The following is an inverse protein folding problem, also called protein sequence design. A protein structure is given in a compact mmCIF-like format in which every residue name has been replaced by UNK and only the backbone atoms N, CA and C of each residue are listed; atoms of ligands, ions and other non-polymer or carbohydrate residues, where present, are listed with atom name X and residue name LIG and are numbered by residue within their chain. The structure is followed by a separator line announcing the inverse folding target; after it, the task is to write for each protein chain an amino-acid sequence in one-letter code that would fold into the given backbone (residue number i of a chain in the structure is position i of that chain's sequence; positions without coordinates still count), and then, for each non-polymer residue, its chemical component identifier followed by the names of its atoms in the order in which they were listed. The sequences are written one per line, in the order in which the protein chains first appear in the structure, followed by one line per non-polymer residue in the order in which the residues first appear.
data_IF_067182793967
#
_entry.id   IF_067182793967
#
_cell.length_a   1.000
_cell.length_b   1.000
_cell.length_c   1.000
_cell.angle_alpha   90.00
_cell.angle_beta   90.00
_cell.angle_gamma   90.00
#
_symmetry.space_group_name_H-M   'P 1'
#
loop_
_entity.id
_entity.type
_entity.pdbx_description
1 polymer ?
#
# COMPACT_ATOMS: atom_id res chain seq x y z
N UNK A 1 -85.58 7.56 52.01
CA UNK A 1 -84.60 6.73 53.00
C UNK A 1 -85.52 5.36 52.40
N UNK A 2 -85.01 5.07 51.04
CA UNK A 2 -83.24 4.24 50.65
C UNK A 2 -83.32 2.88 50.85
N UNK A 3 -83.79 1.93 49.29
CA UNK A 3 -83.31 0.51 48.91
C UNK A 3 -83.42 0.16 47.87
N UNK A 4 -84.59 0.68 47.18
CA UNK A 4 -85.27 0.44 45.87
C UNK A 4 -84.41 1.19 44.78
N UNK A 5 -84.57 2.43 45.01
CA UNK A 5 -83.13 2.78 43.74
C UNK A 5 -81.67 2.37 43.32
N UNK A 6 -81.44 1.11 43.79
CA UNK A 6 -80.35 0.32 43.31
C UNK A 6 -80.75 -0.40 42.34
N UNK A 7 -81.49 -0.99 41.86
CA UNK A 7 -82.24 -1.89 41.01
C UNK A 7 -81.97 -1.30 39.60
N UNK A 8 -81.83 -0.50 38.77
CA UNK A 8 -82.03 0.03 37.67
C UNK A 8 -80.09 0.31 37.07
N UNK A 9 -79.16 0.51 38.00
CA UNK A 9 -77.80 0.94 37.15
C UNK A 9 -76.92 -0.74 36.93
N UNK A 10 -77.80 -1.54 37.35
CA UNK A 10 -77.57 -3.03 37.29
C UNK A 10 -77.47 -3.72 35.86
N UNK A 11 -78.44 -3.46 35.10
CA UNK A 11 -78.99 -3.71 33.64
C UNK A 11 -78.16 -3.00 32.56
N UNK A 12 -77.42 -1.90 32.58
CA UNK A 12 -76.69 -1.89 32.00
C UNK A 12 -75.03 -2.25 32.31
N UNK A 13 -74.79 -3.01 33.04
CA UNK A 13 -73.64 -3.30 33.43
C UNK A 13 -73.51 -5.28 32.72
N UNK A 14 -74.63 -5.58 32.76
CA UNK A 14 -74.84 -7.29 32.05
C UNK A 14 -75.14 -7.34 30.50
N UNK A 15 -74.95 -6.04 29.69
CA UNK A 15 -74.78 -5.42 28.42
C UNK A 15 -73.40 -5.18 28.28
N UNK A 16 -72.34 -4.42 29.48
CA UNK A 16 -70.80 -4.26 29.26
C UNK A 16 -70.19 -5.76 29.28
N UNK A 17 -70.46 -6.61 30.30
CA UNK A 17 -69.95 -7.71 30.60
C UNK A 17 -69.07 -8.97 29.08
N UNK A 18 -70.26 -8.76 27.85
CA UNK A 18 -70.07 -9.23 26.64
C UNK A 18 -69.41 -9.06 26.08
N UNK A 19 -68.64 -7.21 26.46
CA UNK A 19 -67.66 -7.06 25.72
C UNK A 19 -66.27 -6.88 26.07
N UNK A 20 -66.46 -7.24 27.17
CA UNK A 20 -64.80 -7.45 28.22
C UNK A 20 -63.92 -8.41 27.82
N UNK A 21 -64.17 -9.22 26.61
CA UNK A 21 -63.03 -10.53 26.54
C UNK A 21 -62.13 -9.93 25.71
N UNK A 22 -62.05 -8.47 25.30
CA UNK A 22 -60.98 -8.25 24.36
C UNK A 22 -59.68 -7.49 25.29
N UNK A 23 -58.80 -8.07 25.88
CA UNK A 23 -57.61 -6.94 26.34
C UNK A 23 -57.42 -5.97 25.68
N UNK A 24 -57.55 -4.72 25.81
CA UNK A 24 -56.97 -3.56 25.40
C UNK A 24 -57.51 -2.57 26.40
N UNK A 25 -56.67 -1.43 27.12
CA UNK A 25 -57.28 -0.30 27.64
C UNK A 25 -58.16 0.72 27.04
N UNK A 26 -59.62 0.60 27.72
CA UNK A 26 -60.72 1.75 26.98
C UNK A 26 -60.74 2.02 28.81
N UNK A 27 -60.94 3.51 29.04
CA UNK A 27 -61.59 3.78 30.54
C UNK A 27 -62.86 3.15 30.77
N UNK A 28 -63.23 3.00 31.70
CA UNK A 28 -64.91 2.66 32.08
C UNK A 28 -65.25 4.68 31.43
N UNK A 29 -64.64 5.40 31.64
CA UNK A 29 -65.29 7.18 31.42
C UNK A 29 -65.66 6.63 29.27
N UNK A 30 -64.69 6.46 28.85
CA UNK A 30 -64.76 6.44 27.39
C UNK A 30 -65.85 5.39 26.77
N UNK A 31 -66.05 3.98 27.23
CA UNK A 31 -67.21 3.11 27.45
C UNK A 31 -68.49 3.94 27.78
N UNK A 32 -68.62 4.50 28.47
CA UNK A 32 -69.96 5.09 28.85
C UNK A 32 -70.52 6.33 27.84
N UNK A 33 -69.60 7.02 27.26
CA UNK A 33 -69.28 8.02 26.55
C UNK A 33 -69.96 7.26 24.73
N UNK A 34 -69.26 6.22 24.75
CA UNK A 34 -69.79 5.24 23.63
C UNK A 34 -70.54 4.49 23.35
N UNK A 35 -71.59 4.79 24.50
CA UNK A 35 -72.56 4.06 25.10
C UNK A 35 -73.97 5.15 24.60
N UNK A 36 -73.98 6.53 24.83
CA UNK A 36 -74.78 7.63 25.04
C UNK A 36 -74.87 8.06 23.60
N UNK A 37 -73.73 7.35 22.25
CA UNK A 37 -74.99 8.35 21.36
C UNK A 37 -75.29 7.63 20.35
N UNK A 38 -76.25 6.38 20.38
CA UNK A 38 -76.82 5.73 19.93
C UNK A 38 -78.54 6.35 19.94
N UNK A 39 -79.46 6.56 21.05
CA UNK A 39 -80.18 6.75 21.04
C UNK A 39 -80.93 7.98 21.64
N UNK A 40 -81.60 8.55 20.74
CA UNK A 40 -82.19 10.23 20.92
C UNK A 40 -82.51 10.18 22.38
N UNK A 41 -82.23 11.01 23.23
CA UNK A 41 -82.71 11.71 24.82
C UNK A 41 -84.28 11.04 24.60
N UNK A 42 -84.91 11.68 23.98
CA UNK A 42 -86.55 11.32 23.52
C UNK A 42 -86.51 9.52 23.73
N UNK A 43 -85.58 8.63 22.74
CA UNK A 43 -85.93 7.30 23.06
C UNK A 43 -85.72 6.79 24.10
N UNK A 44 -84.80 7.16 25.12
CA UNK A 44 -84.11 6.89 26.23
C UNK A 44 -85.03 6.95 27.89
N UNK A 45 -85.65 8.42 27.13
CA UNK A 45 -86.62 8.43 28.02
C UNK A 45 -87.93 8.16 28.16
N UNK A 46 -88.24 7.29 26.36
CA UNK A 46 -88.98 7.23 26.69
C UNK A 46 -89.05 4.80 26.96
N UNK A 47 -88.17 4.55 26.67
CA UNK A 47 -87.85 3.21 27.24
C UNK A 47 -87.74 3.65 28.70
N UNK A 48 -87.05 4.62 29.46
CA UNK A 48 -87.20 4.69 31.00
C UNK A 48 -88.56 4.52 31.63
N UNK A 49 -89.45 5.40 31.17
CA UNK A 49 -91.25 5.53 31.10
C UNK A 49 -91.40 4.39 31.15
N UNK A 50 -91.25 3.48 30.23
CA UNK A 50 -92.26 2.29 29.39
C UNK A 50 -91.63 1.37 30.57
N UNK A 51 -90.31 0.69 31.00
CA UNK A 51 -89.71 -0.04 32.00
C UNK A 51 -90.16 0.18 33.02
N UNK A 52 -90.61 1.49 33.44
CA UNK A 52 -90.91 1.77 35.39
C UNK A 52 -92.39 1.61 35.09
N UNK A 53 -93.70 1.42 34.09
CA UNK A 53 -94.57 0.59 33.96
C UNK A 53 -94.99 -0.12 33.21
N UNK A 54 -93.97 -1.83 33.74
CA UNK A 54 -94.12 -2.33 33.08
C UNK A 54 -94.89 -3.57 33.16
N UNK A 55 -95.85 -3.18 34.04
CA UNK A 55 -97.28 -3.95 34.88
C UNK A 55 -98.26 -4.05 34.01
N UNK A 56 -98.34 -2.80 33.18
CA UNK A 56 -99.88 -2.04 32.79
C UNK A 56 -99.91 -1.90 31.72
N UNK A 57 -98.38 -2.55 30.77
CA UNK A 57 -97.96 -2.69 28.99
C UNK A 57 -98.70 -3.97 28.63
N UNK A 58 -99.66 -3.61 27.54
CA UNK A 58 -100.10 -4.95 26.73
C UNK A 58 -99.11 -6.09 26.25
N UNK A 59 -99.15 -7.29 25.85
CA UNK A 59 -98.17 -7.78 25.33
C UNK A 59 -97.53 -7.68 23.61
N UNK A 60 -98.61 -6.57 23.08
CA UNK A 60 -98.12 -6.29 21.93
C UNK A 60 -96.74 -4.60 21.87
N UNK A 61 -97.34 -4.17 22.87
CA UNK A 61 -95.84 -2.91 23.25
C UNK A 61 -94.62 -3.48 24.12
N UNK A 62 -95.14 -4.75 24.70
CA UNK A 62 -93.76 -5.20 25.30
C UNK A 62 -92.47 -5.75 24.17
N UNK A 63 -93.48 -6.29 23.39
CA UNK A 63 -92.86 -6.49 21.75
C UNK A 63 -91.97 -5.72 21.34
N UNK A 64 -92.95 -4.47 20.96
CA UNK A 64 -92.00 -3.34 19.74
C UNK A 64 -90.99 -2.76 21.08
N UNK A 65 -91.38 -2.84 22.36
CA UNK A 65 -89.97 -2.31 23.00
C UNK A 65 -89.03 -2.62 23.52
N UNK A 66 -88.86 -4.20 23.26
CA UNK A 66 -87.77 -5.23 22.88
C UNK A 66 -87.35 -4.89 21.65
N UNK A 67 -88.35 -5.00 20.16
CA UNK A 67 -87.73 -4.69 19.10
C UNK A 67 -86.91 -3.27 18.91
N UNK A 68 -87.16 -2.10 19.56
CA UNK A 68 -86.45 -0.75 19.82
C UNK A 68 -85.18 -0.85 20.47
N UNK A 69 -85.43 -2.07 21.70
CA UNK A 69 -83.77 -2.18 22.59
C UNK A 69 -82.63 -2.68 22.00
N UNK A 70 -83.57 -3.80 21.17
CA UNK A 70 -82.51 -4.74 19.76
C UNK A 70 -82.20 -3.89 18.61
N UNK A 71 -82.45 -2.86 18.55
CA UNK A 71 -82.24 -1.90 17.37
C UNK A 71 -81.21 -0.81 18.04
N UNK A 72 -81.53 -0.46 18.63
CA UNK A 72 -80.54 0.38 19.34
C UNK A 72 -79.17 -0.51 19.98
N UNK A 73 -79.28 -1.55 20.39
CA UNK A 73 -78.25 -2.01 20.81
C UNK A 73 -77.54 -2.78 19.36
N UNK A 74 -77.70 -3.22 18.43
CA UNK A 74 -77.71 -3.29 17.10
C UNK A 74 -76.79 -1.89 16.72
N UNK A 75 -77.60 -0.58 16.87
CA UNK A 75 -76.75 0.26 15.76
C UNK A 75 -75.77 0.72 16.62
N UNK A 76 -75.90 0.69 17.74
CA UNK A 76 -74.24 1.02 18.74
C UNK A 76 -73.31 -0.28 18.52
N UNK A 77 -73.44 -1.14 18.46
CA UNK A 77 -72.18 -2.17 17.70
C UNK A 77 -71.72 -1.91 16.77
N UNK A 78 -72.60 -1.27 15.54
CA UNK A 78 -72.00 -1.09 14.37
C UNK A 78 -70.82 0.17 14.66
N UNK A 79 -71.39 1.37 15.17
CA UNK A 79 -70.71 2.19 15.57
C UNK A 79 -69.27 2.03 16.24
N UNK A 80 -69.28 1.03 17.17
CA UNK A 80 -68.10 1.04 17.68
C UNK A 80 -67.33 0.20 16.54
N UNK A 81 -67.77 -1.07 16.31
CA UNK A 81 -66.91 -1.36 14.62
C UNK A 81 -66.75 -0.64 13.94
N UNK A 82 -67.21 0.42 13.53
CA UNK A 82 -66.43 1.19 12.38
C UNK A 82 -65.60 2.09 13.18
N UNK A 83 -65.63 2.48 14.40
CA UNK A 83 -65.26 3.37 15.27
C UNK A 83 -63.54 2.48 15.62
N UNK A 84 -63.38 1.14 15.99
CA UNK A 84 -62.29 0.62 15.76
C UNK A 84 -61.54 -0.15 14.26
N UNK A 85 -62.21 -0.04 13.38
CA UNK A 85 -61.87 0.24 11.77
C UNK A 85 -61.03 1.54 11.62
N UNK A 86 -61.66 2.22 12.39
CA UNK A 86 -60.98 3.68 12.04
C UNK A 86 -59.80 4.04 13.07
N UNK A 87 -59.97 3.67 14.24
CA UNK A 87 -58.47 3.73 15.33
C UNK A 87 -57.76 2.63 14.46
N UNK A 88 -58.08 1.86 14.38
CA UNK A 88 -56.87 0.60 13.76
C UNK A 88 -55.93 1.11 11.82
N UNK A 89 -57.13 1.41 11.13
CA UNK A 89 -56.42 2.34 10.24
C UNK A 89 -55.27 3.68 10.44
N UNK A 90 -55.59 4.23 11.24
CA UNK A 90 -54.74 5.07 12.21
C UNK A 90 -53.97 4.47 12.94
N UNK A 91 -53.44 3.52 13.27
CA UNK A 91 -53.14 3.17 14.07
C UNK A 91 -52.19 2.28 12.77
N UNK A 92 -51.72 1.80 11.90
CA UNK A 92 -51.43 1.43 10.78
C UNK A 92 -50.77 2.44 9.98
N UNK A 93 -51.20 3.45 9.66
CA UNK A 93 -50.81 4.64 9.08
C UNK A 93 -49.65 5.45 10.00
N UNK A 94 -49.88 5.50 11.25
CA UNK A 94 -49.05 6.06 12.33
C UNK A 94 -47.74 4.99 12.26
N UNK A 95 -48.00 3.62 12.20
CA UNK A 95 -46.99 2.87 12.29
C UNK A 95 -46.06 2.81 10.86
N UNK A 96 -46.58 2.94 10.10
CA UNK A 96 -46.15 3.12 8.23
C UNK A 96 -45.74 4.56 8.24
N UNK A 97 -45.72 5.49 9.05
CA UNK A 97 -44.94 6.72 8.99
C UNK A 97 -44.39 6.75 9.96
N UNK A 98 -43.98 5.98 10.72
CA UNK A 98 -42.87 5.83 11.74
C UNK A 98 -41.59 4.83 11.43
N UNK A 99 -42.19 3.91 10.77
CA UNK A 99 -41.43 3.22 10.13
C UNK A 99 -40.22 3.55 8.72
N UNK A 100 -41.00 4.52 7.91
CA UNK A 100 -41.17 5.63 7.20
C UNK A 100 -39.69 6.39 7.74
N UNK A 101 -39.61 6.98 8.34
CA UNK A 101 -38.93 8.07 9.38
C UNK A 101 -37.98 7.35 9.96
N UNK A 102 -37.69 5.96 10.58
CA UNK A 102 -36.80 5.26 10.93
C UNK A 102 -35.70 5.07 9.73
N UNK A 103 -36.70 4.56 8.48
CA UNK A 103 -35.46 4.37 7.17
C UNK A 103 -35.12 5.86 6.32
N UNK A 104 -35.84 7.00 6.90
CA UNK A 104 -35.44 7.85 6.50
C UNK A 104 -34.15 8.51 7.19
N UNK A 105 -33.86 7.84 8.92
CA UNK A 105 -32.67 8.54 9.52
C UNK A 105 -31.91 8.41 8.84
N UNK A 106 -31.34 7.13 7.68
CA UNK A 106 -30.18 7.38 7.01
C UNK A 106 -30.55 7.38 5.63
N UNK A 107 -31.10 9.02 5.77
CA UNK A 107 -30.67 9.62 4.35
C UNK A 107 -29.89 8.97 2.69
N UNK A 108 -30.20 8.45 2.02
CA UNK A 108 -28.87 8.34 0.65
C UNK A 108 -27.96 9.07 0.91
N UNK A 109 -28.51 10.27 1.19
CA UNK A 109 -27.05 11.21 1.23
C UNK A 109 -26.22 11.30 2.45
N UNK A 110 -27.01 11.19 3.85
CA UNK A 110 -26.16 10.60 4.64
C UNK A 110 -25.36 9.32 4.26
N UNK A 111 -25.65 8.40 3.84
CA UNK A 111 -24.98 7.43 3.54
C UNK A 111 -23.66 7.45 2.30
N UNK A 112 -23.78 7.88 1.61
CA UNK A 112 -23.15 8.54 0.32
C UNK A 112 -21.78 9.67 1.52
N UNK A 113 -22.27 10.66 1.33
CA UNK A 113 -21.59 11.65 2.65
C UNK A 113 -20.45 10.26 3.63
N UNK A 114 -21.34 9.80 4.66
CA UNK A 114 -20.33 9.08 5.28
C UNK A 114 -19.46 8.28 4.61
N UNK A 115 -19.70 7.66 3.50
CA UNK A 115 -18.64 6.67 2.64
C UNK A 115 -17.49 7.81 2.01
N UNK A 116 -18.03 9.00 1.54
CA UNK A 116 -17.19 10.08 1.35
C UNK A 116 -16.18 10.13 1.79
N UNK A 117 -16.49 10.43 3.10
CA UNK A 117 -15.66 10.96 5.02
C UNK A 117 -14.35 9.40 5.06
N UNK A 118 -15.62 8.09 4.90
CA UNK A 118 -14.39 6.88 4.94
C UNK A 118 -13.46 6.96 3.88
N UNK A 119 -13.95 7.16 2.64
CA UNK A 119 -12.36 7.40 1.91
C UNK A 119 -11.76 8.23 2.07
N UNK A 120 -12.24 9.18 2.27
CA UNK A 120 -10.78 10.59 2.58
C UNK A 120 -10.39 10.17 4.01
N UNK A 121 -10.47 9.20 4.96
CA UNK A 121 -9.93 8.81 5.81
C UNK A 121 -8.72 7.89 5.26
N UNK A 122 -9.73 6.69 4.87
CA UNK A 122 -8.50 6.09 4.15
C UNK A 122 -7.28 7.01 3.08
N UNK A 123 -7.93 7.44 2.40
CA UNK A 123 -6.63 7.57 1.51
C UNK A 123 -5.82 8.64 2.55
N UNK A 124 -6.09 9.47 3.20
CA UNK A 124 -5.41 10.31 4.25
C UNK A 124 -4.32 9.45 4.94
N UNK A 125 -5.04 8.24 5.81
CA UNK A 125 -4.06 7.49 6.37
C UNK A 125 -3.01 6.39 5.47
N UNK A 126 -3.50 6.44 4.10
CA UNK A 126 -2.45 5.48 3.73
C UNK A 126 -1.70 6.67 2.42
N UNK A 127 -2.03 7.56 2.05
CA UNK A 127 -1.21 8.37 1.09
C UNK A 127 -0.01 8.37 1.59
N UNK A 128 1.03 8.52 1.15
CA UNK A 128 2.75 8.65 1.99
C UNK A 128 2.56 10.32 2.15
N UNK A 129 3.61 10.47 3.10
CA UNK A 129 3.40 12.18 3.65
C UNK A 129 3.82 13.06 2.65
N UNK A 130 5.10 12.99 1.73
CA UNK A 130 5.36 13.45 0.55
C UNK A 130 5.17 12.45 -0.62
N UNK A 131 4.84 13.25 -1.77
CA UNK A 131 5.07 12.11 -2.86
C UNK A 131 6.19 11.72 -3.22
N UNK A 132 6.35 10.16 -3.89
CA UNK A 132 7.60 10.12 -3.79
C UNK A 132 8.20 9.86 -5.31
N UNK A 133 8.93 10.39 -5.36
CA UNK A 133 10.16 10.57 -6.85
C UNK A 133 10.62 8.87 -7.28
N UNK A 134 9.89 8.39 -8.32
CA UNK A 134 10.51 7.42 -8.87
C UNK A 134 11.40 7.63 -9.64
N UNK A 135 12.76 6.94 -9.45
CA UNK A 135 14.01 7.35 -9.95
C UNK A 135 14.15 5.84 -10.99
N UNK A 136 13.79 6.46 -12.35
CA UNK A 136 13.77 5.43 -13.86
C UNK A 136 15.12 6.02 -14.58
N UNK A 137 16.62 5.24 -14.38
CA UNK A 137 17.47 6.28 -15.61
C UNK A 137 18.71 4.84 -15.12
N UNK A 138 19.50 5.52 -15.88
CA UNK A 138 20.59 4.16 -16.61
C UNK A 138 21.99 4.88 -16.42
N UNK A 139 22.60 4.77 -15.01
CA UNK A 139 24.11 5.12 -14.74
C UNK A 139 25.37 4.12 -15.17
N UNK A 140 26.12 4.50 -15.66
CA UNK A 140 27.45 4.25 -15.74
C UNK A 140 28.14 3.61 -14.55
N UNK A 141 28.75 2.74 -13.68
CA UNK A 141 29.39 2.35 -12.63
C UNK A 141 30.70 2.00 -13.14
N UNK A 142 31.79 2.37 -12.39
CA UNK A 142 33.26 1.64 -12.45
C UNK A 142 33.18 0.63 -10.88
N UNK A 143 33.46 -0.54 -11.69
CA UNK A 143 33.37 -1.92 -10.30
C UNK A 143 34.62 -1.38 -9.69
N UNK A 144 35.29 -0.61 -10.24
CA UNK A 144 37.11 -0.66 -9.45
C UNK A 144 36.88 0.52 -8.60
N UNK A 145 35.74 1.44 -8.25
CA UNK A 145 35.32 2.25 -7.28
C UNK A 145 35.01 1.46 -6.14
N UNK A 146 35.90 2.23 -5.05
CA UNK A 146 35.52 1.83 -3.66
C UNK A 146 34.54 2.31 -3.17
N UNK A 147 33.48 3.85 -4.06
CA UNK A 147 32.34 4.03 -3.41
C UNK A 147 31.58 2.88 -3.62
N UNK A 148 30.70 2.54 -2.66
CA UNK A 148 29.27 2.04 -2.82
C UNK A 148 28.03 2.73 -4.04
N UNK A 149 27.56 1.92 -4.55
CA UNK A 149 26.07 2.78 -5.31
C UNK A 149 25.17 2.81 -4.59
N UNK A 150 24.54 3.84 -4.29
CA UNK A 150 23.45 4.18 -3.25
C UNK A 150 22.43 4.10 -4.19
N UNK A 151 21.62 3.33 -3.61
CA UNK A 151 19.81 2.76 -3.68
C UNK A 151 18.89 3.11 -3.14
N UNK A 152 18.18 4.24 -2.55
CA UNK A 152 17.58 4.72 -2.27
C UNK A 152 15.96 4.03 -2.33
N UNK A 153 15.26 3.33 -1.23
CA UNK A 153 14.07 2.40 -1.57
C UNK A 153 12.88 3.25 -0.48
N UNK A 154 11.92 3.19 -1.08
CA UNK A 154 10.93 3.63 -0.22
C UNK A 154 10.30 2.74 0.55
N UNK A 155 9.71 2.01 1.88
CA UNK A 155 8.81 1.33 2.44
C UNK A 155 7.68 0.89 1.78
N UNK A 156 7.78 -0.35 1.29
CA UNK A 156 6.45 -1.31 0.71
C UNK A 156 6.64 -0.87 -1.17
N UNK A 157 7.89 -0.31 -1.60
CA UNK A 157 7.68 -0.32 -2.41
C UNK A 157 9.09 -1.08 -3.35
N UNK A 158 8.96 -1.55 -4.63
CA UNK A 158 10.20 -2.13 -5.29
C UNK A 158 11.17 -1.91 -5.49
N UNK A 159 12.35 -1.59 -5.57
CA UNK A 159 13.44 -0.99 -6.28
C UNK A 159 13.77 -2.56 -7.16
N UNK A 160 14.64 -1.97 -8.51
CA UNK A 160 14.76 -2.84 -9.45
C UNK A 160 16.05 -2.41 -9.80
N UNK A 161 17.11 -3.30 -9.91
CA UNK A 161 18.76 -3.07 -10.68
C UNK A 161 18.68 -4.00 -11.67
N UNK A 162 19.06 -3.16 -13.14
CA UNK A 162 19.20 -4.16 -13.71
C UNK A 162 20.74 -3.87 -14.24
N UNK A 163 21.60 -5.04 -14.44
CA UNK A 163 23.23 -4.89 -14.42
C UNK A 163 23.40 -5.16 -16.28
N UNK A 164 24.21 -3.95 -16.61
CA UNK A 164 24.48 -4.23 -17.80
C UNK A 164 26.03 -3.76 -17.78
N UNK A 165 26.52 -4.72 -18.89
CA UNK A 165 28.20 -4.39 -19.23
C UNK A 165 28.46 -3.61 -20.18
N UNK A 166 29.60 -2.64 -20.48
CA UNK A 166 30.19 -1.66 -21.29
C UNK A 166 29.41 -1.55 -23.01
N UNK A 167 29.10 -2.70 -23.22
CA UNK A 167 28.13 -3.04 -24.86
C UNK A 167 26.94 -2.83 -24.86
N UNK A 168 25.98 -2.67 -23.57
CA UNK A 168 24.93 -2.59 -23.37
C UNK A 168 24.52 -4.09 -23.02
N UNK A 169 24.96 -5.57 -23.01
CA UNK A 169 24.49 -6.45 -22.93
C UNK A 169 24.04 -6.93 -21.09
N UNK A 170 23.06 -7.64 -21.23
CA UNK A 170 23.38 -8.66 -20.06
C UNK A 170 24.14 -9.45 -19.29
N UNK A 171 24.92 -8.70 -18.19
CA UNK A 171 25.98 -9.01 -17.13
C UNK A 171 25.44 -9.92 -16.18
N UNK A 172 25.45 -11.05 -16.17
CA UNK A 172 24.97 -12.37 -15.21
C UNK A 172 25.42 -12.10 -13.82
N UNK A 173 24.62 -12.31 -12.90
CA UNK A 173 24.83 -12.38 -11.37
C UNK A 173 25.07 -13.93 -11.24
N UNK A 174 26.44 -13.69 -10.57
CA UNK A 174 26.23 -15.66 -9.95
C UNK A 174 26.17 -15.76 -8.03
N UNK A 175 26.09 -14.15 -7.88
CA UNK A 175 26.23 -14.64 -5.96
C UNK A 175 25.44 -13.43 -5.68
N UNK A 176 24.95 -13.50 -4.64
CA UNK A 176 24.61 -12.05 -4.09
C UNK A 176 25.09 -12.45 -2.20
N UNK A 177 25.77 -11.73 -1.93
CA UNK A 177 26.01 -11.85 -0.20
C UNK A 177 24.92 -10.33 0.22
N UNK A 178 24.49 -11.14 1.17
CA UNK A 178 23.29 -10.71 1.90
C UNK A 178 23.07 -9.91 3.13
N UNK A 179 23.36 -8.60 3.59
CA UNK A 179 23.76 -8.09 4.77
C UNK A 179 22.55 -7.39 5.69
N UNK A 180 21.13 -7.51 5.11
CA UNK A 180 20.48 -6.77 5.10
C UNK A 180 19.33 -7.10 6.53
N UNK A 181 19.62 -8.21 6.71
CA UNK A 181 18.69 -9.01 8.02
C UNK A 181 17.22 -8.88 7.52
N UNK A 182 16.46 -7.87 7.90
CA UNK A 182 14.62 -8.03 8.85
C UNK A 182 14.17 -6.48 7.98
N UNK A 183 15.58 -6.29 7.41
CA UNK A 183 14.87 -4.68 7.04
C UNK A 183 14.74 -4.42 5.17
N UNK A 184 15.29 -5.21 4.62
CA UNK A 184 15.34 -5.54 3.25
C UNK A 184 15.06 -6.96 2.87
N UNK A 185 14.62 -7.07 1.79
CA UNK A 185 14.34 -8.47 0.87
C UNK A 185 14.96 -7.99 -0.59
N UNK A 186 16.20 -8.87 -0.27
CA UNK A 186 16.51 -9.19 -1.57
C UNK A 186 16.12 -10.34 -2.39
N UNK A 187 15.81 -9.73 -3.74
CA UNK A 187 15.45 -11.32 -5.05
C UNK A 187 15.98 -11.76 -5.89
N UNK A 188 16.59 -12.20 -6.46
CA UNK A 188 16.92 -12.57 -8.11
C UNK A 188 15.30 -13.09 -8.83
N UNK A 189 15.34 -12.43 -9.60
CA UNK A 189 14.07 -12.72 -10.13
C UNK A 189 14.70 -14.08 -11.33
N UNK A 190 14.03 -14.90 -11.26
CA UNK A 190 14.22 -16.22 -12.68
C UNK A 190 14.01 -15.40 -13.35
N UNK A 191 15.31 -14.80 -14.32
CA UNK A 191 14.92 -14.46 -15.86
C UNK A 191 16.30 -15.10 -16.67
N UNK A 192 16.20 -15.23 -17.94
CA UNK A 192 16.94 -15.77 -19.12
C UNK A 192 18.45 -15.26 -18.63
N UNK A 193 18.07 -14.30 -18.42
CA UNK A 193 19.65 -13.60 -18.49
C UNK A 193 20.54 -13.26 -16.93
N UNK A 194 20.06 -13.58 -15.63
CA UNK A 194 19.68 -13.86 -14.49
C UNK A 194 20.81 -12.20 -14.10
N UNK A 195 20.61 -11.04 -14.90
CA UNK A 195 21.23 -10.03 -14.73
C UNK A 195 20.34 -9.12 -14.37
N UNK A 196 18.97 -9.23 -13.21
CA UNK A 196 18.02 -8.44 -12.71
C UNK A 196 18.23 -8.84 -10.72
N UNK A 197 17.77 -7.92 -10.34
CA UNK A 197 17.93 -7.72 -8.67
C UNK A 197 16.96 -6.90 -8.30
N UNK A 198 15.62 -7.65 -7.51
CA UNK A 198 14.41 -6.58 -6.77
C UNK A 198 15.23 -6.83 -5.11
N UNK A 199 14.93 -5.44 -4.49
CA UNK A 199 14.82 -5.31 -3.58
C UNK A 199 13.58 -4.57 -3.48
N UNK A 200 13.01 -4.89 -1.67
CA UNK A 200 12.10 -4.52 -0.66
C UNK A 200 12.68 -4.01 0.11
N UNK A 201 12.02 -2.56 0.74
CA UNK A 201 12.44 -2.39 2.10
C UNK A 201 10.92 -2.85 3.17
N UNK A 202 11.03 -2.37 4.10
CA UNK A 202 10.38 -2.59 5.42
C UNK A 202 9.97 -1.76 6.24
N UNK A 203 10.99 -0.82 6.61
CA UNK A 203 11.11 0.50 7.30
C UNK A 203 12.12 1.55 6.99
N UNK A 204 10.85 2.55 7.38
CA UNK A 204 12.04 3.76 6.69
C UNK A 204 13.32 3.66 6.89
N UNK A 205 13.87 4.54 6.37
CA UNK A 205 15.34 4.94 7.23
C UNK A 205 16.45 3.88 7.63
N UNK A 206 15.55 2.62 7.08
CA UNK A 206 16.61 1.81 7.57
C UNK A 206 18.08 2.10 6.55
N UNK A 207 19.53 1.54 6.83
CA UNK A 207 20.65 1.55 6.49
C UNK A 207 21.28 0.02 6.28
N UNK A 208 21.63 -0.25 5.28
CA UNK A 208 22.06 -2.28 4.75
C UNK A 208 23.03 -1.42 3.30
N UNK A 209 23.96 -2.99 3.09
CA UNK A 209 24.60 -3.04 2.06
C UNK A 209 24.26 -4.21 1.36
N UNK A 210 24.56 -4.63 -0.16
CA UNK A 210 25.05 -6.30 -0.16
C UNK A 210 25.99 -6.32 -1.54
N UNK A 211 26.33 -7.21 -1.44
CA UNK A 211 27.80 -7.43 -2.16
C UNK A 211 27.03 -8.09 -3.72
N UNK A 212 27.27 -7.83 -4.86
CA UNK A 212 26.63 -8.51 -5.79
C UNK A 212 28.21 -8.86 -6.75
N UNK A 213 27.85 -10.02 -7.16
CA UNK A 213 29.07 -11.02 -7.98
C UNK A 213 28.61 -11.03 -9.09
N UNK A 214 29.06 -10.85 -10.19
CA UNK A 214 29.50 -10.55 -11.64
C UNK A 214 30.06 -11.57 -12.12
N UNK A 215 29.52 -12.61 -13.56
CA UNK A 215 30.19 -13.64 -14.14
C UNK A 215 31.56 -12.94 -15.07
N UNK A 216 32.84 -13.47 -14.32
CA UNK A 216 33.72 -13.47 -15.05
C UNK A 216 34.60 -11.97 -14.24
N UNK A 217 33.50 -11.73 -13.10
CA UNK A 217 34.96 -10.33 -12.39
C UNK A 217 35.38 -10.79 -10.79
N UNK A 218 36.44 -10.91 -10.43
CA UNK A 218 37.01 -10.97 -9.33
C UNK A 218 36.56 -10.10 -7.98
N UNK A 219 36.09 -8.74 -8.32
CA UNK A 219 35.44 -7.95 -7.29
C UNK A 219 33.80 -7.72 -7.51
N UNK A 220 33.53 -7.92 -6.24
CA UNK A 220 31.89 -7.64 -5.92
C UNK A 220 31.26 -6.13 -6.60
N UNK A 221 30.43 -5.81 -7.25
CA UNK A 221 29.57 -4.24 -7.07
C UNK A 221 28.77 -4.43 -5.74
N UNK A 222 29.26 -3.53 -4.79
CA UNK A 222 29.27 -2.88 -3.38
C UNK A 222 27.56 -2.18 -3.75
N UNK A 223 26.16 -2.36 -3.02
CA UNK A 223 25.12 -1.68 -2.93
C UNK A 223 24.93 -0.92 -1.55
N UNK A 224 25.10 0.46 -1.78
CA UNK A 224 24.18 0.68 -0.17
C UNK A 224 23.10 0.68 -0.61
N UNK A 225 21.93 0.47 0.64
CA UNK A 225 20.85 0.50 0.52
C UNK A 225 20.36 1.45 1.41
N UNK A 226 19.56 2.43 1.10
CA UNK A 226 18.93 3.24 2.06
C UNK A 226 16.89 3.57 1.94
N UNK A 227 16.95 3.27 3.37
CA UNK A 227 15.04 3.48 3.18
C UNK A 227 15.05 5.33 3.24
N UNK A 228 14.16 5.46 1.97
CA UNK A 228 13.85 6.98 1.89
C UNK A 228 12.50 6.80 2.20
N UNK A 229 11.72 7.94 2.60
CA UNK A 229 10.77 8.72 2.98
C UNK A 229 9.94 9.25 0.76
N UNK A 230 10.90 9.61 0.14
CA UNK A 230 11.13 10.59 -0.72
C UNK A 230 11.39 9.96 -2.40
N UNK A 231 12.31 9.55 -2.74
CA UNK A 231 12.79 8.39 -3.65
C UNK A 231 13.13 7.01 -3.76
N UNK A 232 12.42 6.46 -4.67
CA UNK A 232 11.96 5.10 -4.59
C UNK A 232 13.02 4.95 -6.19
N UNK A 233 14.33 4.22 -5.95
CA UNK A 233 14.73 3.52 -7.31
C UNK A 233 13.64 2.52 -8.09
N UNK A 234 13.10 3.02 -8.56
CA UNK A 234 12.04 1.59 -9.01
C UNK A 234 12.42 0.87 -9.99
N UNK A 235 13.57 1.51 -11.01
CA UNK A 235 14.28 1.07 -12.13
C UNK A 235 16.14 2.11 -12.55
N UNK A 236 16.56 1.03 -11.60
CA UNK A 236 17.99 1.09 -12.02
C UNK A 236 18.63 0.63 -13.09
N UNK A 237 19.05 1.02 -14.20
CA UNK A 237 19.91 0.37 -15.52
C UNK A 237 21.28 0.96 -15.10
N UNK A 238 22.09 -0.22 -14.31
CA UNK A 238 23.51 0.25 -14.08
C UNK A 238 24.47 -0.67 -15.30
N UNK A 239 24.73 0.11 -16.07
CA UNK A 239 25.93 -0.34 -17.11
C UNK A 239 27.58 0.04 -16.57
N UNK A 240 28.48 -1.56 -16.09
CA UNK A 240 29.52 -1.49 -16.08
C UNK A 240 30.35 -0.91 -16.98
N UNK A 241 31.92 -0.73 -17.08
CA UNK A 241 32.96 -0.23 -18.04
C UNK A 241 33.53 -1.48 -18.35
N UNK A 242 33.03 -3.13 -17.66
CA UNK A 242 33.57 -3.99 -18.05
C UNK A 242 33.17 -4.67 -19.22
N UNK A 243 33.71 -5.50 -19.61
CA UNK A 243 32.80 -5.71 -21.04
C UNK A 243 32.82 -7.40 -20.43
N UNK A 244 31.27 -8.08 -20.70
CA UNK A 244 30.42 -9.26 -20.01
C UNK A 244 30.75 -10.21 -20.61
N UNK A 245 30.55 -11.79 -20.36
CA UNK A 245 30.70 -12.92 -21.03
C UNK A 245 29.76 -12.80 -21.86
N UNK A 246 28.50 -12.03 -21.89
CA UNK A 246 27.42 -12.47 -23.38
C UNK A 246 27.64 -11.20 -24.57
N UNK A 247 28.61 -10.43 -23.89
CA UNK A 247 28.93 -9.49 -24.84
C UNK A 247 29.25 -10.19 -26.65
N UNK A 248 29.31 -9.72 -27.32
CA UNK A 248 29.52 -9.78 -28.91
C UNK A 248 31.07 -9.92 -28.98
N UNK A 249 31.71 -10.92 -28.99
CA UNK A 249 33.34 -10.78 -29.33
C UNK A 249 33.34 -10.31 -30.38
N UNK A 250 33.40 -8.81 -31.07
CA UNK A 250 34.14 -8.70 -31.16
C UNK A 250 35.50 -9.57 -31.50
N UNK A 251 35.93 -10.52 -31.87
CA UNK A 251 37.06 -10.56 -32.46
C UNK A 251 37.19 -10.32 -33.20
N UNK A 252 38.21 -8.58 -32.93
CA UNK A 252 39.33 -8.02 -33.90
C UNK A 252 40.42 -9.20 -34.15
N UNK A 253 39.98 -9.60 -35.41
CA UNK A 253 40.98 -10.48 -35.82
C UNK A 253 42.52 -10.02 -35.84
N UNK A 254 42.55 -11.02 -34.80
CA UNK A 254 44.14 -10.71 -34.58
C UNK A 254 44.62 -10.66 -32.98
N UNK A 255 44.33 -11.66 -32.20
CA UNK A 255 45.19 -11.97 -30.45
C UNK A 255 44.53 -12.33 -29.77
N UNK A 256 44.77 -13.93 -29.77
CA UNK A 256 44.73 -14.35 -28.48
C UNK A 256 45.16 -13.75 -27.35
N UNK A 257 44.45 -13.07 -25.87
CA UNK A 257 45.19 -12.46 -24.86
C UNK A 257 46.66 -13.26 -24.64
N UNK A 258 47.62 -11.88 -25.36
CA UNK A 258 48.89 -12.35 -24.62
C UNK A 258 49.03 -12.50 -23.33
N UNK A 259 49.86 -13.82 -22.96
CA UNK A 259 49.89 -13.74 -21.64
C UNK A 259 50.32 -12.54 -20.89
N UNK A 260 49.98 -12.13 -19.57
CA UNK A 260 50.97 -10.77 -19.65
C UNK A 260 52.48 -11.79 -19.01
N UNK A 261 53.36 -10.42 -19.28
CA UNK A 261 54.82 -11.11 -19.22
C UNK A 261 55.14 -10.78 -17.81
N UNK A 262 55.66 -11.98 -17.00
CA UNK A 262 55.90 -12.68 -15.69
C UNK A 262 56.65 -11.19 -14.84
N UNK A 263 57.52 -10.39 -15.64
CA UNK A 263 58.10 -9.41 -15.76
C UNK A 263 57.06 -8.36 -14.64
N UNK A 264 55.92 -7.95 -15.41
CA UNK A 264 54.84 -7.05 -15.00
C UNK A 264 54.69 -7.71 -13.19
N UNK A 265 54.55 -8.33 -12.79
CA UNK A 265 54.21 -9.03 -11.18
C UNK A 265 55.30 -8.80 -10.49
N UNK A 266 56.72 -9.31 -11.11
CA UNK A 266 58.00 -9.36 -10.62
C UNK A 266 58.20 -7.97 -10.50
N UNK A 267 58.51 -6.84 -10.63
CA UNK A 267 58.14 -5.74 -11.20
C UNK A 267 57.41 -4.63 -9.74
N UNK A 268 56.19 -5.23 -9.67
CA UNK A 268 55.16 -4.91 -9.05
C UNK A 268 55.64 -5.33 -7.47
N UNK A 269 56.05 -6.01 -7.01
CA UNK A 269 56.98 -6.85 -6.37
C UNK A 269 57.90 -6.41 -5.41
N UNK A 270 58.67 -5.66 -6.63
CA UNK A 270 60.33 -5.81 -6.42
C UNK A 270 61.17 -6.88 -6.71
N UNK A 271 60.13 -8.15 -7.17
CA UNK A 271 61.06 -9.61 -7.90
C UNK A 271 61.89 -9.29 -8.36
N UNK A 272 62.55 -8.08 -8.87
CA UNK A 272 63.40 -8.04 -10.12
C UNK A 272 64.14 -8.72 -10.89
N UNK A 273 63.76 -9.16 -11.87
CA UNK A 273 64.23 -10.89 -12.65
C UNK A 273 66.07 -9.98 -12.87
N UNK A 274 67.09 -11.79 -13.36
CA UNK A 274 68.56 -10.87 -13.19
C UNK A 274 68.74 -10.45 -14.19
N UNK A 275 68.00 -9.92 -15.09
CA UNK A 275 68.30 -9.26 -16.15
C UNK A 275 67.64 -7.35 -16.73
N UNK A 276 67.15 -7.53 -15.09
CA UNK A 276 66.42 -5.75 -14.96
C UNK A 276 67.51 -4.97 -14.80
N UNK A 277 67.67 -3.73 -15.76
CA UNK A 277 68.24 -2.99 -15.53
C UNK A 277 68.41 -1.39 -15.38
N UNK A 278 68.17 -1.19 -14.22
CA UNK A 278 67.26 0.13 -13.26
C UNK A 278 67.38 1.33 -14.56
N UNK A 279 66.32 1.76 -14.53
CA UNK A 279 67.01 3.21 -16.07
C UNK A 279 66.80 4.43 -14.58
N UNK A 280 67.31 5.81 -15.14
CA UNK A 280 67.11 7.28 -14.46
C UNK A 280 65.59 7.78 -14.81
N UNK A 281 65.28 7.41 -13.77
CA UNK A 281 63.45 8.19 -13.68
C UNK A 281 63.30 9.15 -12.43
N UNK A 282 62.65 9.91 -12.38
CA UNK A 282 62.35 10.80 -11.10
C UNK A 282 61.77 9.51 -10.32
N UNK A 283 62.45 9.70 -9.55
CA UNK A 283 61.85 9.18 -8.33
C UNK A 283 60.86 9.36 -7.15
N UNK A 284 60.60 10.63 -7.28
CA UNK A 284 58.84 11.19 -6.63
C UNK A 284 57.63 10.98 -7.58
N UNK A 285 58.28 10.27 -8.66
CA UNK A 285 57.14 10.06 -9.54
C UNK A 285 56.91 8.32 -9.77
N UNK A 286 58.06 7.94 -9.50
CA UNK A 286 57.76 6.19 -10.17
C UNK A 286 59.16 5.93 -9.85
N UNK A 287 59.81 4.64 -10.40
CA UNK A 287 61.25 3.84 -11.17
C UNK A 287 60.62 2.75 -12.21
N UNK A 288 61.50 2.91 -12.89
CA UNK A 288 62.05 2.41 -14.42
C UNK A 288 63.18 1.46 -14.37
N UNK A 289 62.74 0.32 -15.16
CA UNK A 289 64.02 -0.88 -15.29
C UNK A 289 63.68 -1.30 -16.95
N UNK A 290 64.73 -1.66 -17.48
CA UNK A 290 65.02 -2.23 -18.54
C UNK A 290 65.15 -3.77 -18.83
N UNK A 291 64.09 -4.04 -19.26
CA UNK A 291 63.97 -5.55 -19.39
C UNK A 291 63.85 -5.93 -20.12
N UNK A 292 64.81 -6.77 -21.19
CA UNK A 292 65.01 -7.09 -22.65
C UNK A 292 64.64 -5.67 -23.68
N UNK A 293 63.87 -5.81 -24.10
CA UNK A 293 63.79 -4.85 -25.28
C UNK A 293 62.72 -3.60 -24.68
N UNK A 294 61.96 -3.90 -23.67
CA UNK A 294 61.15 -3.47 -23.05
C UNK A 294 61.17 -2.98 -21.89
N UNK A 295 60.92 -1.16 -21.34
CA UNK A 295 61.01 -0.34 -20.13
C UNK A 295 59.70 -0.63 -19.68
N UNK A 296 59.57 -1.37 -18.27
CA UNK A 296 58.67 -1.17 -17.22
C UNK A 296 58.71 -0.30 -15.85
N UNK A 297 57.75 0.60 -16.44
CA UNK A 297 57.19 1.89 -15.49
C UNK A 297 56.43 1.47 -14.26
N UNK A 298 57.16 1.40 -12.87
CA UNK A 298 55.73 1.24 -12.10
C UNK A 298 55.69 2.94 -11.25
N UNK A 299 54.62 3.32 -11.10
CA UNK A 299 54.13 4.75 -11.05
C UNK A 299 52.82 4.21 -9.93
N UNK A 300 52.52 5.40 -8.91
CA UNK A 300 51.09 5.28 -9.10
C UNK A 300 50.28 6.20 -9.78
N UNK A 301 50.60 6.65 -10.81
CA UNK A 301 49.95 7.52 -11.16
C UNK A 301 49.41 6.72 -12.68
N UNK A 302 48.50 7.40 -13.42
CA UNK A 302 48.12 6.89 -14.74
C UNK A 302 49.01 7.25 -16.16
N UNK A 303 49.57 6.45 -16.51
CA UNK A 303 50.31 6.67 -18.10
C UNK A 303 49.41 7.13 -19.63
N UNK A 304 49.84 8.52 -19.59
CA UNK A 304 48.96 8.25 -20.70
C UNK A 304 49.74 8.51 -22.40
N UNK A 305 50.87 8.56 -22.42
CA UNK A 305 51.86 8.44 -22.94
C UNK A 305 53.42 7.60 -22.86
N UNK A 306 53.64 7.05 -23.89
CA UNK A 306 53.48 6.18 -24.89
C UNK A 306 52.20 5.39 -24.76
N UNK A 307 51.85 4.25 -25.01
CA UNK A 307 50.57 3.53 -25.22
C UNK A 307 51.62 2.07 -24.72
N UNK A 308 51.15 1.85 -23.88
CA UNK A 308 51.95 0.45 -23.08
C UNK A 308 51.22 -0.73 -23.71
N UNK A 309 52.05 -1.65 -23.99
CA UNK A 309 51.78 -2.84 -24.71
C UNK A 309 51.21 -3.74 -23.47
N UNK A 310 51.61 -3.90 -22.38
CA UNK A 310 50.67 -3.98 -21.32
C UNK A 310 50.76 -3.93 -19.91
N UNK A 311 49.85 -4.07 -18.94
CA UNK A 311 49.89 -3.09 -17.84
C UNK A 311 49.04 -3.88 -16.86
N UNK A 312 49.66 -3.54 -15.49
CA UNK A 312 49.47 -4.48 -14.35
C UNK A 312 48.78 -3.24 -13.28
N UNK A 313 47.57 -3.36 -13.01
CA UNK A 313 47.25 -2.58 -11.49
C UNK A 313 47.37 -3.08 -10.33
N UNK A 314 48.09 -3.08 -9.53
CA UNK A 314 47.91 -3.38 -7.81
C UNK A 314 46.37 -2.93 -6.89
N UNK A 315 46.06 -3.92 -6.81
CA UNK A 315 45.05 -3.40 -6.04
C UNK A 315 44.94 -3.41 -4.35
N UNK A 316 46.34 -3.18 -3.83
CA UNK A 316 46.43 -3.06 -2.36
C UNK A 316 46.71 -1.78 -1.82
N UNK A 317 46.61 -1.85 -0.41
CA UNK A 317 46.83 -0.45 -0.21
C UNK A 317 48.55 -0.20 -0.59
N UNK A 318 48.89 1.51 -0.75
CA UNK A 318 50.04 1.63 -1.73
C UNK A 318 50.30 1.15 -2.90
N UNK A 319 48.85 1.20 -3.68
CA UNK A 319 48.49 1.02 -5.18
C UNK A 319 49.69 1.24 -6.19
N UNK A 320 50.05 0.70 -6.88
CA UNK A 320 51.27 1.08 -7.93
C UNK A 320 50.43 0.29 -9.43
N UNK A 321 50.60 0.97 -10.48
CA UNK A 321 50.49 0.62 -11.57
C UNK A 321 52.11 0.44 -12.52
N UNK A 322 52.06 -1.22 -12.85
CA UNK A 322 53.39 -1.20 -13.95
C UNK A 322 52.80 -1.11 -15.20
N UNK A 323 53.90 -0.86 -15.86
CA UNK A 323 53.70 -0.51 -17.59
C UNK A 323 54.66 -0.86 -18.11
N UNK A 324 54.21 -1.57 -19.30
CA UNK A 324 55.40 -2.53 -20.31
C UNK A 324 55.48 -0.99 -21.50
N UNK A 325 56.21 -0.80 -21.70
CA UNK A 325 56.66 0.16 -22.94
C UNK A 325 57.51 0.27 -23.55
N UNK A 326 57.03 0.61 -24.90
CA UNK A 326 58.43 0.43 -25.77
C UNK A 326 59.46 1.84 -25.29
N UNK A 327 60.75 1.27 -25.71
CA UNK A 327 61.95 2.44 -25.39
C UNK A 327 61.75 4.05 -25.74
N UNK A 328 61.56 4.40 -24.98
CA UNK A 328 61.52 6.09 -24.89
C UNK A 328 62.26 6.94 -24.27
N UNK A 329 62.68 7.70 -24.47
CA UNK A 329 62.95 9.22 -23.76
C UNK A 329 62.63 9.77 -22.92
N UNK A 330 60.82 9.64 -23.11
CA UNK A 330 59.99 10.25 -21.85
C UNK A 330 58.86 9.77 -22.00
N UNK A 331 58.23 9.92 -21.25
CA UNK A 331 56.51 9.57 -20.73
C UNK A 331 55.79 10.84 -20.58
N UNK A 332 54.51 10.30 -20.54
CA UNK A 332 53.69 11.75 -20.27
C UNK A 332 52.78 10.96 -18.87
N UNK A 333 52.64 11.54 -17.90
CA UNK A 333 51.60 11.05 -16.45
C UNK A 333 50.86 11.90 -15.95
N UNK A 334 49.68 11.59 -15.85
CA UNK A 334 48.16 12.36 -14.98
C UNK A 334 48.47 12.36 -13.87
N UNK A 335 49.16 13.53 -13.60
CA UNK A 335 48.96 13.55 -11.83
C UNK A 335 48.23 15.25 -11.67
N UNK A 336 47.74 15.17 -10.83
CA UNK A 336 46.44 15.48 -9.86
C UNK A 336 45.38 16.30 -11.31
N UNK A 337 45.20 15.59 -11.83
CA UNK A 337 44.18 15.55 -13.08
C UNK A 337 45.05 16.57 -14.06
N UNK A 338 46.54 17.11 -14.28
CA UNK A 338 47.57 17.59 -15.07
C UNK A 338 48.24 16.47 -16.07
N UNK A 339 48.69 16.64 -17.13
CA UNK A 339 49.35 15.56 -17.82
C UNK A 339 50.81 16.16 -17.44
N UNK A 340 51.83 15.71 -17.21
CA UNK A 340 53.21 15.91 -16.89
C UNK A 340 54.25 15.16 -17.67
N UNK A 341 55.17 15.39 -18.06
CA UNK A 341 56.09 14.73 -19.17
C UNK A 341 57.44 14.79 -18.20
N UNK A 342 57.48 13.80 -17.87
CA UNK A 342 59.39 12.93 -17.53
C UNK A 342 60.02 12.53 -18.49
N UNK A 343 61.21 12.48 -17.96
CA UNK A 343 62.39 11.97 -19.18
C UNK A 343 62.82 10.86 -18.50
N UNK A 344 62.84 9.43 -19.43
CA UNK A 344 62.98 8.05 -19.11
C UNK A 344 64.54 7.91 -19.30
N UNK A 345 65.82 7.44 -18.88
CA UNK A 345 67.05 7.16 -18.86
C UNK A 345 67.57 8.81 -18.90
N UNK A 346 69.11 8.47 -19.50
CA UNK A 346 70.01 9.62 -19.82
C UNK A 346 68.99 10.90 -21.22
N UNK A 347 68.47 11.86 -20.46
CA UNK A 347 68.54 13.10 -21.34
C UNK A 347 69.78 14.12 -21.57
#
# INVERSE_FOLDING_TARGET
MNRLCRGLVVSFSLMLSIAANSSDDLTLEQLTELAISGATPSELAYIEDRLTNMDKLSLAERSALRKLIIKIALREQKEIADAKRLLQQQRNENAIQQQLDQLRSVSPDAVVNARQFAKAIDKAKNKPIKPVRHIIETRTIDINNPNPVQIPIVPHMGATIILLDANGQPFPITGISDYTGDAFNVAQPDTPNHNVLTITNTRPFAESNISVFLEGLGLPVIFALQGSDSENATRLTLRTRQTGPKSPTNKAVGQDPTPLDDALYKVADYQLPPNAEQIKFNPQVGEAWKIGKHIYLRTQYRLISPYATQSLETHVAGAVNVYQIPHVSSVVLLIDGKTKRFAVGEG
#
